data_IF_716975539076
#
_entry.id   IF_716975539076
#
_cell.length_a   1.000
_cell.length_b   1.000
_cell.length_c   1.000
_cell.angle_alpha   90.00
_cell.angle_beta   90.00
_cell.angle_gamma   90.00
#
_symmetry.space_group_name_H-M   'P 1'
#
loop_
_entity.id
_entity.type
_entity.pdbx_description
1 polymer ?
#
# COMPACT_ATOMS: atom_id res chain seq x y z
N UNK A 1 -7.76 9.94 -23.32
CA UNK A 1 -7.03 9.59 -22.21
C UNK A 1 -5.60 9.17 -21.98
N UNK A 2 -4.47 10.17 -21.55
CA UNK A 2 -2.93 9.54 -21.70
C UNK A 2 -2.51 8.57 -20.77
N UNK A 3 -2.50 7.19 -20.51
CA UNK A 3 -1.97 6.51 -19.66
C UNK A 3 -0.69 6.70 -19.57
N UNK A 4 -0.75 6.77 -18.19
CA UNK A 4 0.80 7.36 -18.23
C UNK A 4 1.40 5.84 -16.76
N UNK A 5 2.03 5.04 -17.78
CA UNK A 5 2.80 3.87 -17.19
C UNK A 5 3.98 4.00 -16.24
N UNK A 6 4.23 2.92 -16.17
CA UNK A 6 5.76 2.87 -15.06
C UNK A 6 5.67 0.96 -15.53
N UNK A 7 7.15 1.22 -15.45
CA UNK A 7 7.67 -0.56 -15.63
C UNK A 7 9.19 -0.50 -15.26
N UNK A 8 9.50 -1.81 -14.29
CA UNK A 8 10.44 -1.73 -14.06
C UNK A 8 11.79 -2.14 -14.77
N UNK A 9 12.90 -1.57 -15.04
CA UNK A 9 14.01 -2.36 -16.23
C UNK A 9 14.37 -3.60 -15.48
N UNK A 10 14.78 -3.93 -14.29
CA UNK A 10 15.18 -5.29 -13.54
C UNK A 10 13.98 -5.88 -12.57
N UNK A 11 13.94 -6.79 -12.46
CA UNK A 11 12.55 -7.51 -11.64
C UNK A 11 13.12 -6.92 -9.96
N UNK A 12 12.75 -6.28 -9.31
CA UNK A 12 12.54 -5.57 -7.83
C UNK A 12 12.81 -6.63 -6.94
N UNK A 13 12.43 -7.72 -7.41
CA UNK A 13 12.71 -8.70 -6.11
C UNK A 13 11.61 -9.36 -5.08
N UNK A 14 10.22 -8.89 -5.82
CA UNK A 14 9.03 -9.05 -5.07
C UNK A 14 8.03 -9.57 -5.67
N UNK A 15 7.17 -10.01 -4.88
CA UNK A 15 6.27 -11.28 -5.76
C UNK A 15 5.25 -10.71 -6.42
N UNK A 16 5.08 -9.48 -6.32
CA UNK A 16 3.65 -8.64 -6.75
C UNK A 16 4.25 -7.95 -7.77
N UNK A 17 5.72 -7.33 -8.24
CA UNK A 17 5.96 -6.65 -8.82
C UNK A 17 7.10 -7.57 -9.83
N UNK A 18 6.74 -7.04 -11.31
CA UNK A 18 7.71 -7.44 -12.17
C UNK A 18 8.20 -6.10 -13.16
N UNK A 19 9.04 -7.29 -14.55
CA UNK A 19 8.93 -5.96 -14.93
C UNK A 19 8.19 -5.86 -16.84
N UNK A 20 6.93 -6.00 -15.88
CA UNK A 20 5.75 -5.79 -17.40
C UNK A 20 5.83 -4.10 -16.94
N UNK A 21 4.74 -3.81 -17.83
CA UNK A 21 4.24 -2.00 -18.02
C UNK A 21 2.67 -2.27 -17.28
N UNK A 22 2.81 -1.19 -16.03
CA UNK A 22 1.45 -1.40 -15.32
C UNK A 22 1.20 -0.03 -15.90
N UNK A 23 -0.04 0.07 -15.14
CA UNK A 23 -0.66 2.04 -15.31
C UNK A 23 0.19 2.64 -13.98
N UNK A 24 0.90 3.81 -14.18
CA UNK A 24 1.21 4.49 -13.13
C UNK A 24 -0.14 4.35 -11.68
N UNK A 25 0.25 4.55 -10.80
CA UNK A 25 -1.14 4.18 -10.64
C UNK A 25 -1.23 5.55 -9.31
N UNK A 26 -2.20 5.79 -9.05
CA UNK A 26 -2.15 7.48 -8.69
C UNK A 26 -2.90 7.19 -7.26
N UNK A 27 -2.03 7.88 -6.64
CA UNK A 27 -2.18 7.72 -5.27
C UNK A 27 -3.19 8.29 -4.06
N UNK A 28 -4.35 9.06 -4.47
CA UNK A 28 -5.27 9.91 -4.51
C UNK A 28 -6.92 9.13 -4.73
N UNK A 29 -6.45 8.05 -5.99
CA UNK A 29 -7.69 7.15 -6.26
C UNK A 29 -6.99 6.02 -6.11
N UNK A 30 -6.39 5.00 -5.86
CA UNK A 30 -5.77 3.55 -5.88
C UNK A 30 -4.18 4.02 -5.12
N UNK A 31 -4.39 3.88 -3.75
CA UNK A 31 -3.52 4.46 -2.61
C UNK A 31 -2.22 2.40 -2.36
N UNK A 32 -3.41 1.40 -3.00
CA UNK A 32 -3.13 0.04 -2.64
C UNK A 32 -2.19 -0.44 -3.14
N UNK A 33 -2.62 0.04 -5.10
CA UNK A 33 -1.57 -0.44 -5.88
C UNK A 33 -0.28 0.60 -5.84
N UNK A 34 -0.45 2.17 -5.31
CA UNK A 34 0.68 2.77 -5.09
C UNK A 34 1.95 2.39 -4.44
N UNK A 35 1.45 1.52 -2.79
CA UNK A 35 2.20 0.71 -2.08
C UNK A 35 2.74 -0.13 -2.54
N UNK A 36 1.86 -1.60 -3.17
CA UNK A 36 2.47 -2.28 -3.94
C UNK A 36 3.46 -2.14 -4.94
N UNK A 37 3.25 -0.49 -5.20
CA UNK A 37 4.63 -0.73 -6.63
C UNK A 37 5.83 0.14 -5.98
N UNK A 38 5.57 0.67 -4.63
CA UNK A 38 6.55 1.63 -4.39
C UNK A 38 6.91 1.24 -2.87
N UNK A 39 6.34 0.95 -1.86
CA UNK A 39 6.98 0.31 -0.76
C UNK A 39 7.72 -0.80 -1.25
N UNK A 40 8.71 -0.63 -0.01
CA UNK A 40 9.96 -1.88 -0.48
C UNK A 40 9.58 -3.03 -0.26
N UNK A 41 9.01 -3.57 0.84
CA UNK A 41 8.76 -5.19 1.49
C UNK A 41 7.17 -4.64 1.54
N UNK A 42 6.32 -4.18 0.64
CA UNK A 42 4.95 -3.99 1.08
C UNK A 42 4.51 -5.60 1.23
N UNK A 43 4.38 -6.29 0.75
CA UNK A 43 3.41 -7.92 1.57
C UNK A 43 4.42 -8.34 2.88
N UNK A 44 5.40 -7.60 3.35
CA UNK A 44 5.98 -8.05 4.70
C UNK A 44 6.36 -7.02 5.48
N UNK A 45 5.47 -5.68 5.29
CA UNK A 45 5.53 -4.57 5.75
C UNK A 45 4.71 -4.75 7.09
N UNK A 46 4.96 -4.79 8.51
CA UNK A 46 4.11 -4.95 9.14
C UNK A 46 2.99 -3.84 9.42
N UNK A 47 3.07 -3.10 9.16
CA UNK A 47 2.14 -1.62 8.86
C UNK A 47 1.16 -1.84 8.18
N UNK A 48 1.44 -2.61 7.34
CA UNK A 48 0.38 -3.05 6.34
C UNK A 48 -0.76 -4.09 6.59
N UNK A 49 -0.34 -4.88 7.15
CA UNK A 49 -1.23 -5.60 7.89
C UNK A 49 -1.97 -5.07 9.16
N UNK A 50 -1.17 -4.31 9.88
CA UNK A 50 -1.91 -3.20 10.63
C UNK A 50 -3.23 -2.68 10.61
N UNK A 51 -3.15 -2.06 9.01
CA UNK A 51 -4.02 -1.25 8.73
C UNK A 51 -5.14 -2.33 8.49
N UNK A 52 -4.96 -3.46 7.32
CA UNK A 52 -6.32 -4.28 7.16
C UNK A 52 -6.65 -4.32 8.54
N UNK A 53 -6.01 -4.87 9.54
CA UNK A 53 -6.29 -5.41 10.78
C UNK A 53 -7.50 -4.08 11.72
N UNK A 54 -6.82 -2.92 11.21
CA UNK A 54 -7.77 -1.93 12.04
C UNK A 54 -8.69 -1.48 10.96
N UNK A 55 -8.66 -1.34 9.67
CA UNK A 55 -10.13 -1.83 9.21
C UNK A 55 -11.05 -2.97 9.26
N UNK A 56 -10.74 -3.96 9.61
CA UNK A 56 -11.53 -5.47 9.82
C UNK A 56 -12.09 -4.98 11.05
N UNK A 57 -11.83 -4.42 12.33
CA UNK A 57 -12.19 -3.61 13.51
C UNK A 57 -13.39 -2.50 12.97
N UNK A 58 -13.08 -1.42 12.03
CA UNK A 58 -13.28 -0.42 11.90
C UNK A 58 -15.43 -0.98 11.11
N UNK A 59 -15.22 -2.08 10.04
CA UNK A 59 -15.83 -2.35 9.31
C UNK A 59 -16.85 -3.99 9.75
N UNK A 60 -16.11 -4.00 11.21
CA UNK A 60 -17.30 -5.39 11.87
C UNK A 60 -16.68 -6.40 11.14
N UNK A 61 -15.83 -6.87 10.57
CA UNK A 61 -15.77 -8.23 9.62
C UNK A 61 -14.97 -9.40 10.34
N UNK A 62 -16.31 -10.00 11.16
CA UNK A 62 -15.62 -10.81 12.00
C UNK A 62 -16.62 -12.29 12.13
N UNK A 63 -16.61 -13.22 12.25
CA UNK A 63 -17.04 -14.45 12.21
C UNK A 63 -18.60 -14.58 13.41
N UNK A 64 -17.75 -13.98 14.24
CA UNK A 64 -18.59 -14.12 15.62
C UNK A 64 -18.27 -13.19 16.44
N UNK A 65 -18.37 -12.89 17.92
CA UNK A 65 -17.97 -12.36 18.94
C UNK A 65 -16.91 -12.84 19.70
N UNK A 66 -16.25 -14.17 19.62
CA UNK A 66 -15.27 -14.37 20.14
C UNK A 66 -14.30 -14.37 19.73
N UNK A 67 -14.10 -14.08 18.01
CA UNK A 67 -12.79 -14.07 17.09
C UNK A 67 -12.60 -12.34 16.99
N UNK A 68 -14.28 -11.80 16.98
CA UNK A 68 -13.32 -9.94 17.68
C UNK A 68 -13.21 -9.71 18.76
N UNK A 69 -13.17 -10.49 19.83
CA UNK A 69 -12.78 -10.54 21.35
C UNK A 69 -11.49 -10.59 21.20
N UNK A 70 -11.19 -11.71 20.49
CA UNK A 70 -9.83 -12.03 20.26
C UNK A 70 -8.72 -11.18 19.42
N UNK A 71 -9.24 -10.55 18.74
CA UNK A 71 -8.40 -9.58 17.81
C UNK A 71 -9.03 -8.37 18.81
N UNK A 72 -9.69 -7.94 19.67
CA UNK A 72 -9.38 -7.08 20.49
C UNK A 72 -8.28 -7.02 21.25
N UNK A 73 -8.05 -8.16 22.05
CA UNK A 73 -7.44 -8.36 22.70
C UNK A 73 -5.83 -8.07 21.97
N UNK A 74 -5.65 -8.28 20.76
CA UNK A 74 -4.23 -8.22 19.88
C UNK A 74 -3.69 -6.93 20.06
N UNK A 75 -4.84 -6.27 19.50
CA UNK A 75 -4.76 -5.04 19.15
C UNK A 75 -5.68 -3.92 19.70
N UNK A 76 -5.95 -4.11 20.77
CA UNK A 76 -6.14 -3.33 21.44
C UNK A 76 -7.82 -2.52 21.27
N UNK A 77 -8.58 -2.61 22.51
CA UNK A 77 -9.71 -1.94 22.39
C UNK A 77 -9.71 -0.03 22.31
N UNK A 78 -10.33 -0.33 20.65
CA UNK A 78 -9.71 1.38 20.26
C UNK A 78 -11.33 1.73 19.89
N UNK A 79 -11.81 3.02 20.03
CA UNK A 79 -12.67 3.24 19.52
C UNK A 79 -12.52 3.63 17.96
N UNK A 80 -13.20 4.38 17.07
CA UNK A 80 -13.66 4.39 15.78
C UNK A 80 -13.11 5.43 15.11
N UNK A 81 -12.77 6.43 16.20
CA UNK A 81 -11.87 7.51 15.95
C UNK A 81 -10.59 6.95 16.11
N UNK A 82 -10.04 6.82 17.03
CA UNK A 82 -9.04 6.45 16.95
C UNK A 82 -8.61 5.44 16.46
N UNK A 83 -8.99 4.10 16.07
CA UNK A 83 -8.58 3.39 14.18
C UNK A 83 -8.55 4.31 13.41
N UNK A 84 -9.76 5.43 12.96
CA UNK A 84 -9.21 6.37 11.47
C UNK A 84 -8.22 7.42 11.79
N UNK A 85 -8.21 7.66 13.32
CA UNK A 85 -6.56 8.18 13.27
C UNK A 85 -5.06 7.36 13.26
N UNK A 86 -5.20 6.25 13.52
CA UNK A 86 -4.13 5.55 13.11
C UNK A 86 -3.56 5.34 12.07
N UNK A 87 -4.97 4.59 11.38
CA UNK A 87 -4.90 4.52 9.79
C UNK A 87 -4.26 5.66 9.71
N UNK A 88 -4.87 6.50 9.54
CA UNK A 88 -4.52 8.10 8.43
C UNK A 88 -2.99 8.13 9.00
N UNK A 89 -3.01 7.91 9.93
CA UNK A 89 -1.19 8.28 10.09
C UNK A 89 -0.61 7.05 10.10
N UNK A 90 -0.66 6.05 9.89
CA UNK A 90 0.11 4.81 9.41
C UNK A 90 0.00 5.18 7.72
N UNK A 91 -0.95 5.34 7.12
CA UNK A 91 -0.71 5.75 5.76
C UNK A 91 -0.30 6.42 5.30
N UNK A 92 -0.04 7.73 5.85
CA UNK A 92 0.58 9.00 5.60
C UNK A 92 2.14 8.64 6.02
N UNK A 93 2.82 7.66 6.75
CA UNK A 93 4.11 7.25 7.16
C UNK A 93 4.44 6.61 5.49
N UNK A 94 3.05 5.43 5.32
CA UNK A 94 3.63 4.88 4.17
C UNK A 94 4.05 5.56 2.82
N UNK A 95 2.85 6.18 2.96
CA UNK A 95 2.87 6.90 1.47
C UNK A 95 4.44 8.20 1.66
N UNK A 96 4.73 8.64 2.89
CA UNK A 96 5.78 9.27 2.49
C UNK A 96 7.39 8.77 2.16
N UNK A 97 6.95 7.25 2.75
CA UNK A 97 8.38 6.24 2.56
C UNK A 97 7.89 5.82 0.72
N UNK A 98 6.74 5.81 0.20
CA UNK A 98 6.27 4.96 -1.00
C UNK A 98 6.78 6.53 -2.28
N UNK A 99 6.17 7.48 -1.69
CA UNK A 99 6.77 8.67 -2.88
C UNK A 99 8.35 8.83 -3.02
N UNK A 100 9.01 8.83 -1.46
CA UNK A 100 10.54 8.79 -1.20
C UNK A 100 11.09 7.74 -2.41
N UNK A 101 10.67 6.29 -2.03
CA UNK A 101 11.27 5.13 -2.94
C UNK A 101 11.00 5.69 -4.68
N UNK A 102 9.68 6.29 -4.81
CA UNK A 102 9.55 6.29 -6.18
C UNK A 102 10.24 7.33 -7.50
N UNK A 103 10.67 8.45 -5.84
CA UNK A 103 11.89 9.98 -6.29
C UNK A 103 12.74 8.51 -6.69
N UNK A 104 13.47 7.94 -5.90
CA UNK A 104 14.50 7.33 -5.73
C UNK A 104 14.53 6.34 -6.77
N UNK A 105 14.01 5.35 -7.41
CA UNK A 105 13.78 4.50 -8.34
C UNK A 105 13.84 5.52 -9.68
N UNK A 106 12.60 6.19 -10.10
CA UNK A 106 13.48 7.78 -10.85
C UNK A 106 14.47 7.91 -10.95
N UNK A 107 15.20 8.71 -9.88
CA UNK A 107 16.86 9.24 -10.13
C UNK A 107 17.70 8.67 -10.34
N UNK A 108 17.68 6.91 -9.93
CA UNK A 108 18.41 5.88 -10.06
C UNK A 108 18.69 5.28 -11.75
N UNK A 109 17.07 5.75 -12.54
CA UNK A 109 16.65 4.96 -13.64
C UNK A 109 16.28 3.43 -13.47
N UNK A 110 16.27 2.97 -12.27
CA UNK A 110 15.77 1.82 -12.08
C UNK A 110 14.10 1.68 -12.43
N UNK A 111 13.06 2.27 -12.77
CA UNK A 111 12.04 2.60 -13.47
C UNK A 111 12.10 3.18 -14.48
N UNK A 112 11.25 3.08 -15.37
CA UNK A 112 10.35 4.09 -16.94
C UNK A 112 9.32 4.40 -16.66
N UNK A 113 9.14 5.80 -16.87
CA UNK A 113 8.11 6.43 -16.85
C UNK A 113 7.94 6.49 -18.53
N UNK A 114 6.55 6.13 -18.97
CA UNK A 114 6.14 6.03 -20.46
C UNK A 114 5.21 6.54 -20.69
N UNK A 115 5.18 7.97 -21.88
CA UNK A 115 3.77 8.95 -21.88
C UNK A 115 2.99 7.99 -22.95
N UNK A 116 1.69 7.97 -22.79
CA UNK A 116 0.99 6.76 -24.08
C UNK A 116 1.19 5.93 -24.32
N UNK A 117 1.40 5.22 -23.26
CA UNK A 117 1.42 3.66 -22.94
C UNK A 117 0.08 3.20 -23.72
N UNK A 118 0.25 2.07 -24.35
CA UNK A 118 -0.86 1.03 -24.78
C UNK A 118 -0.96 0.08 -24.33
N UNK A 119 -1.94 -0.40 -23.72
CA UNK A 119 -2.40 -1.00 -22.41
C UNK A 119 -2.45 -2.67 -23.04
#
# INVERSE_FOLDING_TARGET
>A
MNNVCVKYKEHPGDFLRNTDTVILPNPKEDLESFFVQFLKHYQSDERVAYIDDLYKLLDDDFFNDEDKQKFIRTIGNKTEKEIKYEIQKTENELKNEAYSNFYKLVLTKQIEIIYNGEK
#
